data_IF_643837894658
#
_entry.id   IF_643837894658
#
_cell.length_a   1.000
_cell.length_b   1.000
_cell.length_c   1.000
_cell.angle_alpha   90.00
_cell.angle_beta   90.00
_cell.angle_gamma   90.00
#
_symmetry.space_group_name_H-M   'P 1'
#
loop_
_entity.id
_entity.type
_entity.pdbx_description
1 polymer ?
#
# COMPACT_ATOMS: atom_id res chain seq x y z
N UNK A 1 7.50 28.78 -9.39
CA UNK A 1 7.69 29.15 -7.48
C UNK A 1 6.82 29.25 -6.66
N UNK A 2 6.66 27.63 -6.27
CA UNK A 2 5.63 27.11 -5.45
C UNK A 2 6.06 25.83 -5.11
N UNK A 3 5.76 25.74 -3.69
CA UNK A 3 7.38 24.80 -2.89
C UNK A 3 7.38 23.69 -3.17
N UNK A 4 8.73 23.31 -3.19
CA UNK A 4 9.15 21.96 -2.61
C UNK A 4 8.46 21.87 -1.30
N UNK A 5 7.47 20.82 -1.71
CA UNK A 5 7.45 20.17 -0.19
C UNK A 5 8.92 18.90 0.32
N UNK A 6 10.03 19.70 0.08
CA UNK A 6 11.60 18.95 0.89
C UNK A 6 11.36 18.92 2.03
N UNK A 7 10.19 18.05 2.42
CA UNK A 7 10.34 17.24 3.33
C UNK A 7 12.30 17.35 4.21
N UNK A 8 12.74 17.70 4.64
CA UNK A 8 13.69 17.98 5.54
C UNK A 8 13.90 16.59 6.44
N UNK A 9 14.65 16.02 6.19
CA UNK A 9 15.26 14.12 7.07
C UNK A 9 14.53 14.55 8.58
N UNK A 10 13.28 14.65 9.25
CA UNK A 10 13.33 14.68 10.28
C UNK A 10 13.26 13.61 10.78
N UNK A 11 15.04 13.22 11.16
CA UNK A 11 14.89 11.87 12.18
C UNK A 11 15.55 12.07 13.16
N UNK A 12 14.98 12.93 14.11
CA UNK A 12 14.91 13.28 15.76
C UNK A 12 14.89 12.15 16.36
N UNK A 13 14.68 10.46 15.41
CA UNK A 13 14.85 9.36 16.31
C UNK A 13 15.81 9.07 16.75
N UNK A 14 16.13 8.44 17.19
CA UNK A 14 17.20 8.36 18.26
C UNK A 14 17.53 6.82 18.01
N UNK A 15 18.14 5.74 17.23
CA UNK A 15 17.75 4.12 17.40
C UNK A 15 18.10 3.21 18.68
N UNK A 16 17.34 2.29 18.80
CA UNK A 16 17.47 1.27 19.66
C UNK A 16 18.86 0.65 19.91
N UNK A 17 20.06 1.65 21.13
CA UNK A 17 20.52 0.79 21.53
C UNK A 17 20.48 -0.58 22.83
N UNK A 18 21.19 -1.43 22.40
CA UNK A 18 20.97 -2.69 23.59
C UNK A 18 21.65 -2.41 24.81
N UNK A 19 21.59 -2.14 25.75
CA UNK A 19 21.99 -2.12 27.45
C UNK A 19 22.90 -3.17 27.36
N UNK A 20 24.64 -2.92 27.40
CA UNK A 20 24.85 -4.33 27.68
C UNK A 20 24.70 -4.62 29.18
N UNK A 21 24.53 -4.19 30.00
CA UNK A 21 23.98 -4.40 31.64
C UNK A 21 22.87 -4.99 31.87
N UNK A 22 21.67 -5.74 30.94
CA UNK A 22 20.61 -5.89 30.61
C UNK A 22 20.71 -7.73 30.47
N UNK A 23 20.99 -8.60 31.18
CA UNK A 23 20.21 -9.95 30.33
C UNK A 23 19.24 -9.88 29.13
N UNK A 24 19.76 -11.09 28.39
CA UNK A 24 19.12 -11.30 27.36
C UNK A 24 17.25 -10.72 26.94
N UNK A 25 16.80 -11.91 28.48
CA UNK A 25 15.38 -11.41 28.91
C UNK A 25 14.84 -9.86 29.10
N UNK A 26 15.52 -9.10 29.71
CA UNK A 26 15.04 -8.05 29.62
C UNK A 26 15.16 -6.76 28.41
N UNK A 27 16.18 -7.46 27.46
CA UNK A 27 16.34 -6.50 26.13
C UNK A 27 14.99 -6.57 25.29
N UNK A 28 14.01 -7.55 24.71
CA UNK A 28 13.13 -7.41 24.01
C UNK A 28 12.26 -6.09 24.88
N UNK A 29 11.86 -6.54 26.19
CA UNK A 29 11.13 -5.44 27.04
C UNK A 29 11.85 -4.12 27.03
N UNK A 30 12.82 -3.33 27.14
CA UNK A 30 13.35 -2.67 26.46
C UNK A 30 13.17 -1.92 25.14
N UNK A 31 13.74 -3.00 24.24
CA UNK A 31 13.00 -2.52 22.68
C UNK A 31 11.54 -1.99 22.67
N UNK A 32 10.81 -3.02 23.11
CA UNK A 32 9.18 -2.79 22.96
C UNK A 32 9.00 -1.20 24.25
N UNK A 33 9.81 -0.83 25.19
CA UNK A 33 9.28 0.57 25.66
C UNK A 33 10.24 1.66 24.76
N UNK A 34 10.88 1.11 23.71
CA UNK A 34 11.64 2.32 23.11
C UNK A 34 10.76 2.37 22.00
N UNK A 35 10.01 0.90 21.52
CA UNK A 35 8.75 1.55 20.57
C UNK A 35 7.82 2.25 20.91
N UNK A 36 7.21 1.91 21.91
CA UNK A 36 6.36 2.91 22.46
C UNK A 36 6.50 4.41 22.72
N UNK A 37 7.64 4.68 22.93
CA UNK A 37 8.32 5.87 23.07
C UNK A 37 8.46 6.55 21.91
N UNK A 38 8.87 5.70 20.54
CA UNK A 38 8.92 5.80 19.02
C UNK A 38 8.24 5.89 18.53
N UNK A 39 6.53 5.44 18.66
CA UNK A 39 5.50 5.19 17.75
C UNK A 39 4.78 6.82 17.55
N UNK A 40 4.90 7.69 18.25
CA UNK A 40 4.10 8.78 18.58
C UNK A 40 4.56 9.68 17.65
N UNK A 41 5.82 10.04 17.67
CA UNK A 41 7.05 10.62 17.13
C UNK A 41 7.07 10.33 15.27
N UNK A 42 6.40 9.21 14.26
CA UNK A 42 5.78 9.11 13.74
C UNK A 42 4.51 9.93 12.94
N UNK A 43 3.77 10.65 14.01
CA UNK A 43 2.81 11.26 13.87
C UNK A 43 2.96 12.68 12.98
N UNK A 44 2.43 13.32 11.98
CA UNK A 44 1.57 12.35 11.40
C UNK A 44 2.32 11.77 10.26
N UNK A 45 3.56 12.21 9.31
CA UNK A 45 4.03 11.59 8.72
C UNK A 45 3.98 10.39 7.70
N UNK A 46 4.16 9.49 9.17
CA UNK A 46 3.97 8.19 8.95
C UNK A 46 3.21 7.21 9.56
N UNK A 47 2.23 7.57 10.66
CA UNK A 47 1.35 7.18 11.60
C UNK A 47 0.15 8.16 11.39
N UNK A 48 -1.31 7.65 11.49
CA UNK A 48 -2.06 9.10 12.20
C UNK A 48 -2.00 9.24 13.49
N UNK A 49 -2.54 10.79 14.06
CA UNK A 49 -2.47 10.43 15.60
C UNK A 49 -3.95 9.85 16.41
N UNK A 50 -5.14 9.24 15.27
CA UNK A 50 -5.50 8.32 16.39
C UNK A 50 -5.14 6.92 16.38
N UNK A 51 -3.31 6.58 16.52
CA UNK A 51 -2.70 5.29 16.28
C UNK A 51 -2.85 5.28 17.88
N UNK A 52 -3.64 3.80 18.39
CA UNK A 52 -3.10 3.26 19.89
C UNK A 52 -2.14 2.38 19.70
N UNK A 53 -1.65 1.83 20.74
CA UNK A 53 -0.43 1.05 20.86
C UNK A 53 -1.43 -0.39 20.99
N UNK A 54 -2.12 -0.21 21.88
CA UNK A 54 -3.07 -1.41 21.73
C UNK A 54 -3.82 -2.12 20.77
N UNK A 55 -4.02 -1.47 19.88
CA UNK A 55 -5.23 -1.76 18.84
C UNK A 55 -4.25 -3.33 18.12
N UNK A 56 -5.90 -3.79 17.70
CA UNK A 56 -5.49 -5.19 16.96
C UNK A 56 -4.47 -5.24 15.71
N UNK A 57 -4.88 -3.53 15.06
CA UNK A 57 -4.85 -3.47 13.16
C UNK A 57 -4.55 -2.07 13.94
N UNK A 58 -3.41 -1.83 13.08
CA UNK A 58 -2.77 -0.31 12.35
C UNK A 58 -3.05 0.24 11.24
N UNK A 59 -3.73 -0.75 10.56
CA UNK A 59 -3.99 -0.42 9.09
C UNK A 59 -5.03 1.12 8.63
N UNK A 60 -6.20 1.76 9.77
CA UNK A 60 -6.85 2.45 9.74
C UNK A 60 -6.23 3.90 10.22
N UNK A 61 -4.84 3.51 10.82
CA UNK A 61 -3.87 4.41 11.34
C UNK A 61 -2.58 4.26 10.59
N UNK A 62 -2.92 5.00 9.38
CA UNK A 62 -1.50 5.40 8.49
C UNK A 62 -0.91 3.94 8.07
N UNK A 63 -0.63 2.38 8.64
CA UNK A 63 -0.11 1.37 8.27
C UNK A 63 -0.69 0.94 7.51
N UNK A 64 -0.87 0.72 6.01
CA UNK A 64 -1.69 -0.37 5.11
C UNK A 64 -0.86 -1.82 5.64
N UNK A 65 -2.10 -2.62 5.51
CA UNK A 65 -1.97 -4.42 5.63
C UNK A 65 -1.31 -4.61 7.30
N UNK A 66 -1.49 -3.57 8.33
CA UNK A 66 -0.49 -3.94 9.54
C UNK A 66 -1.79 -4.38 10.30
N UNK A 67 -1.93 -6.03 10.18
CA UNK A 67 -2.62 -6.91 11.19
C UNK A 67 -2.28 -7.82 12.14
N UNK A 68 -2.18 -7.33 13.43
CA UNK A 68 -1.85 -8.37 14.05
C UNK A 68 -2.18 -9.60 15.11
N UNK A 69 -2.32 -10.23 13.59
CA UNK A 69 -3.22 -11.26 13.81
C UNK A 69 -2.86 -12.49 13.51
N UNK A 70 -2.57 -13.71 13.79
CA UNK A 70 -2.03 -15.42 13.92
C UNK A 70 -2.14 -15.54 12.83
N UNK A 71 -1.31 -16.42 12.05
CA UNK A 71 -1.10 -16.91 11.11
C UNK A 71 -2.29 -17.90 10.98
N UNK A 72 -3.01 -17.52 9.48
CA UNK A 72 -3.90 -18.28 8.91
C UNK A 72 -5.26 -17.42 9.65
N UNK A 73 -5.35 -16.58 10.17
CA UNK A 73 -6.83 -15.31 10.28
C UNK A 73 -7.11 -15.20 9.19
N UNK A 74 -8.36 -15.34 9.22
CA UNK A 74 -9.05 -14.76 8.39
C UNK A 74 -10.19 -13.59 8.21
N UNK A 75 -11.01 -13.05 7.94
CA UNK A 75 -11.95 -12.26 7.89
C UNK A 75 -13.07 -12.69 8.70
N UNK A 76 -13.71 -14.14 8.34
CA UNK A 76 -14.69 -15.21 8.67
C UNK A 76 -14.34 -15.88 10.29
N UNK A 77 -13.15 -16.04 10.38
CA UNK A 77 -12.66 -16.87 11.40
C UNK A 77 -11.37 -16.07 11.96
N UNK A 78 -11.13 -14.93 12.39
CA UNK A 78 -10.36 -13.88 12.95
C UNK A 78 -9.33 -14.62 14.47
N UNK A 79 -8.11 -14.69 14.43
CA UNK A 79 -7.46 -15.27 15.31
C UNK A 79 -6.70 -14.05 16.02
N UNK A 80 -6.18 -13.48 16.60
CA UNK A 80 -5.38 -12.50 17.27
C UNK A 80 -3.89 -13.64 17.19
N UNK A 81 -2.96 -12.44 17.46
CA UNK A 81 -1.49 -12.88 17.65
C UNK A 81 -1.60 -12.78 18.62
N UNK A 82 -0.38 -13.94 19.98
CA UNK A 82 -0.54 -14.35 21.35
C UNK A 82 0.21 -13.32 21.94
N UNK A 83 -0.06 -12.50 22.95
CA UNK A 83 0.90 -12.12 24.16
C UNK A 83 2.01 -13.34 24.44
N UNK A 84 3.24 -12.82 24.92
CA UNK A 84 3.99 -11.93 24.70
C UNK A 84 4.35 -11.30 23.45
N UNK A 85 4.34 -12.19 22.30
CA UNK A 85 5.46 -12.05 21.09
C UNK A 85 4.66 -10.76 20.10
N UNK A 86 2.43 -10.69 20.69
CA UNK A 86 1.96 -9.47 19.41
C UNK A 86 3.58 -7.72 19.92
N UNK A 87 3.43 -7.85 21.23
CA UNK A 87 4.13 -6.71 21.68
C UNK A 87 5.45 -6.52 21.43
N UNK A 88 6.71 -7.78 20.98
CA UNK A 88 7.66 -7.38 19.97
C UNK A 88 7.11 -7.36 18.36
N UNK A 89 6.14 -8.17 18.10
CA UNK A 89 5.54 -7.42 16.61
C UNK A 89 5.54 -6.22 15.95
N UNK A 90 4.51 -5.47 17.58
CA UNK A 90 4.23 -4.31 17.20
C UNK A 90 5.92 -3.63 17.15
N UNK A 91 6.63 -3.47 18.58
CA UNK A 91 7.56 -2.90 18.29
C UNK A 91 8.53 -2.92 17.07
N UNK A 92 9.04 -4.28 16.03
CA UNK A 92 9.05 -3.95 14.97
C UNK A 92 8.93 -3.61 13.80
N UNK A 93 7.30 -4.06 13.84
CA UNK A 93 7.09 -2.57 12.94
C UNK A 93 6.87 -1.46 13.32
N UNK A 94 7.18 -0.72 14.30
CA UNK A 94 7.75 0.57 14.54
C UNK A 94 9.08 0.80 14.24
N UNK A 95 9.75 0.22 14.63
CA UNK A 95 11.09 -0.21 14.11
C UNK A 95 11.20 0.26 12.76
N UNK A 96 10.22 -0.44 11.86
CA UNK A 96 10.45 -0.35 10.28
C UNK A 96 10.17 0.97 9.99
N UNK A 97 8.46 0.96 10.20
CA UNK A 97 7.68 1.64 9.77
C UNK A 97 8.13 3.13 9.95
N UNK A 98 8.43 3.69 11.79
CA UNK A 98 8.63 4.48 11.77
C UNK A 98 9.97 5.39 11.86
N UNK A 99 11.06 4.51 12.15
CA UNK A 99 12.00 4.25 12.64
C UNK A 99 13.30 4.46 11.19
N UNK A 100 12.84 3.40 10.64
CA UNK A 100 13.77 2.97 9.00
C UNK A 100 12.64 4.03 7.50
N UNK A 101 11.68 3.98 8.47
CA UNK A 101 10.74 5.58 7.31
C UNK A 101 10.49 4.18 6.25
N UNK A 102 10.19 3.39 6.14
CA UNK A 102 10.11 1.74 4.92
C UNK A 102 8.60 1.88 4.83
N UNK A 103 8.24 2.51 3.73
CA UNK A 103 6.52 2.19 2.94
C UNK A 103 5.92 0.70 3.49
N UNK A 104 6.64 -0.06 2.92
CA UNK A 104 6.44 -1.51 3.14
C UNK A 104 6.46 -2.49 4.45
N UNK A 105 5.88 -2.38 4.97
CA UNK A 105 6.15 -3.48 6.39
C UNK A 105 5.45 -5.21 5.96
N UNK A 106 4.36 -5.11 5.14
CA UNK A 106 3.98 -6.16 5.02
C UNK A 106 4.63 -7.51 5.06
N UNK A 107 5.48 -7.65 4.63
CA UNK A 107 6.96 -8.78 4.12
C UNK A 107 7.24 -9.21 5.49
N UNK A 108 7.45 -8.69 6.20
CA UNK A 108 8.50 -8.24 7.78
C UNK A 108 7.05 -8.99 8.68
N UNK A 109 5.75 -8.41 8.32
CA UNK A 109 4.51 -9.21 9.54
C UNK A 109 3.88 -10.36 9.25
N UNK A 110 4.18 -11.01 8.01
CA UNK A 110 3.76 -12.24 7.61
C UNK A 110 5.10 -13.10 8.16
N UNK A 111 6.44 -13.02 8.01
CA UNK A 111 7.16 -13.88 8.36
C UNK A 111 7.26 -13.81 9.76
N UNK A 112 6.99 -12.53 10.64
CA UNK A 112 6.62 -12.52 12.01
C UNK A 112 5.56 -13.55 12.66
N UNK A 113 4.16 -13.47 11.85
CA UNK A 113 3.17 -14.51 12.09
C UNK A 113 3.98 -15.83 12.03
N UNK A 114 4.27 -16.18 10.84
CA UNK A 114 5.22 -17.78 10.76
C UNK A 114 6.11 -18.27 11.72
N UNK A 115 6.73 -16.96 12.48
CA UNK A 115 7.87 -16.91 13.22
C UNK A 115 7.01 -17.50 14.73
N UNK A 116 5.88 -16.72 15.31
CA UNK A 116 5.11 -16.54 16.53
C UNK A 116 4.87 -18.19 16.50
N UNK A 117 4.28 -18.60 15.48
CA UNK A 117 3.37 -20.01 15.01
C UNK A 117 4.52 -21.01 15.06
N UNK A 118 6.00 -20.92 14.75
CA UNK A 118 6.86 -21.92 15.10
C UNK A 118 7.30 -22.01 16.08
N UNK A 119 7.69 -20.60 16.77
CA UNK A 119 8.25 -20.80 18.50
C UNK A 119 7.40 -21.31 19.40
N UNK A 120 6.12 -21.19 19.46
CA UNK A 120 5.39 -21.85 19.90
C UNK A 120 5.36 -23.22 20.01
N UNK A 121 5.45 -23.81 18.82
CA UNK A 121 5.14 -24.86 18.42
C UNK A 121 6.45 -25.91 19.12
N UNK A 122 7.56 -25.42 18.44
CA UNK A 122 8.41 -25.70 19.21
C UNK A 122 9.13 -25.33 20.34
N UNK A 123 8.56 -24.52 21.07
CA UNK A 123 9.47 -24.07 22.54
C UNK A 123 7.78 -24.17 23.79
N UNK A 124 6.78 -24.25 23.15
CA UNK A 124 5.48 -24.18 23.97
C UNK A 124 5.74 -22.87 24.85
N UNK A 125 6.18 -21.73 24.45
CA UNK A 125 6.37 -20.24 24.30
C UNK A 125 6.36 -19.53 23.66
N UNK A 126 5.67 -18.39 24.03
CA UNK A 126 5.90 -17.33 22.81
C UNK A 126 7.03 -15.70 23.11
N UNK A 127 8.18 -16.49 24.07
CA UNK A 127 9.42 -15.58 24.22
C UNK A 127 10.71 -15.69 22.96
N UNK A 128 10.69 -14.75 22.51
CA UNK A 128 11.21 -13.90 21.63
C UNK A 128 12.93 -14.26 21.47
N UNK A 129 13.37 -14.44 22.41
CA UNK A 129 14.44 -14.59 23.12
C UNK A 129 15.15 -16.04 23.06
N UNK A 130 14.49 -17.28 22.67
CA UNK A 130 14.38 -18.63 22.52
C UNK A 130 14.39 -18.78 21.19
N UNK A 131 14.03 -17.70 19.89
CA UNK A 131 14.19 -17.89 18.79
C UNK A 131 15.56 -18.11 18.19
N UNK A 132 15.59 -19.55 17.17
CA UNK A 132 16.53 -20.25 17.01
C UNK A 132 16.43 -20.97 15.43
N UNK A 133 17.54 -21.29 15.20
CA UNK A 133 17.76 -21.34 14.08
C UNK A 133 16.45 -23.05 13.59
N UNK A 134 16.11 -23.55 14.13
CA UNK A 134 15.60 -25.05 14.18
C UNK A 134 13.89 -23.96 14.08
N UNK A 135 13.79 -22.96 14.93
CA UNK A 135 12.73 -21.90 15.05
C UNK A 135 12.20 -21.70 13.86
N UNK A 136 13.53 -20.69 12.94
CA UNK A 136 13.14 -20.31 12.09
C UNK A 136 13.15 -21.28 10.43
N UNK A 137 13.83 -22.45 10.73
CA UNK A 137 13.49 -23.54 9.93
C UNK A 137 11.88 -23.84 9.58
N UNK A 138 11.36 -24.28 11.19
CA UNK A 138 10.04 -24.07 11.09
C UNK A 138 8.46 -23.31 10.39
N UNK A 139 9.58 -21.80 11.31
CA UNK A 139 8.72 -21.06 10.06
C UNK A 139 8.60 -20.93 8.82
N UNK A 140 9.76 -21.28 8.11
CA UNK A 140 9.55 -21.60 6.66
C UNK A 140 8.88 -22.41 6.10
N UNK A 141 8.68 -23.51 7.09
CA UNK A 141 7.71 -24.72 6.27
C UNK A 141 6.18 -23.92 6.95
N UNK A 142 6.23 -23.37 7.79
CA UNK A 142 4.86 -22.48 7.37
C UNK A 142 4.46 -21.06 6.47
N UNK A 143 5.34 -21.27 6.11
CA UNK A 143 5.05 -19.96 4.62
C UNK A 143 5.55 -20.62 3.46
N UNK A 144 5.90 -21.66 3.58
CA UNK A 144 6.01 -22.92 2.26
C UNK A 144 4.15 -23.40 2.40
N UNK A 145 3.67 -24.11 3.11
CA UNK A 145 2.65 -24.14 3.36
C UNK A 145 1.35 -23.43 3.53
N UNK A 146 1.33 -22.20 3.62
CA UNK A 146 -0.02 -21.19 3.77
C UNK A 146 0.15 -20.38 2.57
N UNK A 147 2.10 -20.25 1.65
CA UNK A 147 1.72 -19.64 0.41
C UNK A 147 2.53 -20.65 -0.40
N UNK A 148 1.66 -21.87 -0.63
CA UNK A 148 2.04 -22.60 -1.61
C UNK A 148 2.39 -22.24 -2.91
N UNK A 149 2.22 -21.22 -3.85
CA UNK A 149 1.09 -20.64 -4.93
C UNK A 149 2.65 -19.49 -5.35
N UNK A 150 3.52 -19.62 -6.16
CA UNK A 150 3.93 -18.28 -6.56
C UNK A 150 5.42 -18.39 -5.48
N UNK A 151 5.85 -17.00 -5.55
CA UNK A 151 7.65 -16.48 -5.30
C UNK A 151 6.46 -16.12 -3.38
N UNK A 152 5.58 -16.02 -3.12
CA UNK A 152 5.69 -15.43 -1.55
C UNK A 152 6.57 -16.50 -0.47
N UNK A 153 6.44 -17.20 -0.17
CA UNK A 153 6.85 -18.11 0.94
C UNK A 153 8.27 -17.43 0.58
N UNK A 154 9.03 -17.41 -0.85
CA UNK A 154 10.74 -16.95 -0.75
C UNK A 154 11.06 -15.90 -0.11
N UNK A 155 9.79 -14.85 -0.69
CA UNK A 155 10.14 -13.64 -0.24
C UNK A 155 9.62 -13.60 1.46
N UNK A 156 9.31 -13.76 2.11
CA UNK A 156 8.73 -13.53 3.27
C UNK A 156 10.42 -14.53 4.31
N UNK A 157 10.90 -15.84 3.59
CA UNK A 157 11.79 -16.23 3.89
C UNK A 157 13.05 -15.24 3.87
N UNK A 158 13.61 -14.23 2.93
CA UNK A 158 14.28 -13.19 3.00
C UNK A 158 13.70 -12.58 3.68
N UNK A 159 12.76 -11.77 4.25
CA UNK A 159 12.28 -11.00 5.12
C UNK A 159 12.45 -11.22 6.45
N UNK A 160 12.02 -12.72 7.17
CA UNK A 160 12.76 -13.64 7.99
C UNK A 160 14.32 -13.39 8.64
N UNK A 161 15.02 -13.72 7.40
CA UNK A 161 16.54 -13.39 7.40
C UNK A 161 17.05 -12.17 7.80
N UNK A 162 16.55 -10.98 7.22
CA UNK A 162 16.15 -9.57 7.95
C UNK A 162 16.11 -9.67 9.16
N UNK A 163 14.69 -10.04 9.86
CA UNK A 163 14.20 -9.80 10.55
C UNK A 163 15.40 -10.69 11.46
N UNK A 164 15.71 -11.80 11.51
CA UNK A 164 16.94 -12.63 11.99
C UNK A 164 17.88 -11.42 12.55
N UNK A 165 18.64 -11.18 11.42
CA UNK A 165 19.72 -10.36 11.42
C UNK A 165 19.62 -9.17 11.92
N UNK A 166 18.47 -8.44 12.16
CA UNK A 166 18.10 -7.13 13.26
C UNK A 166 18.23 -7.70 14.75
N UNK A 167 17.30 -8.95 14.98
CA UNK A 167 17.16 -9.29 16.07
C UNK A 167 18.65 -9.44 17.03
N UNK A 168 19.69 -9.84 16.43
CA UNK A 168 21.16 -10.62 16.32
C UNK A 168 21.41 -9.21 16.86
N UNK A 169 21.60 -7.81 16.11
CA UNK A 169 22.15 -6.66 16.15
C UNK A 169 21.63 -5.16 17.07
N UNK A 170 20.69 -6.19 17.50
CA UNK A 170 19.74 -5.56 18.65
C UNK A 170 19.63 -6.19 20.08
N UNK A 171 20.41 -7.83 20.08
CA UNK A 171 20.54 -8.27 21.32
C UNK A 171 19.58 -8.70 21.64
N UNK A 172 18.06 -9.13 20.89
CA UNK A 172 16.99 -9.60 20.83
C UNK A 172 17.25 -11.00 21.51
N UNK A 173 18.24 -11.59 21.23
CA UNK A 173 18.15 -13.42 21.61
C UNK A 173 18.81 -13.61 22.48
N UNK A 174 18.86 -14.42 23.17
CA UNK A 174 19.52 -15.49 24.43
C UNK A 174 20.77 -15.68 23.82
N UNK A 175 20.46 -16.53 22.40
CA UNK A 175 22.19 -17.01 22.28
C UNK A 175 22.13 -16.92 20.76
N UNK A 176 23.05 -16.09 20.41
CA UNK A 176 23.31 -15.53 18.81
C UNK A 176 23.51 -16.76 17.93
N UNK A 177 22.87 -16.81 16.72
CA UNK A 177 22.94 -17.14 15.68
C UNK A 177 23.28 -16.67 14.17
N UNK A 178 23.66 -17.89 13.53
CA UNK A 178 23.47 -16.89 12.13
C UNK A 178 22.45 -18.34 11.27
N UNK A 179 21.48 -17.10 10.75
CA UNK A 179 21.25 -18.03 9.99
C UNK A 179 20.64 -17.63 8.31
N UNK A 180 20.28 -18.70 7.08
CA UNK A 180 19.37 -17.85 5.64
C UNK A 180 18.31 -18.97 5.56
N UNK A 181 17.48 -18.46 4.85
CA UNK A 181 16.40 -19.16 4.28
C UNK A 181 16.46 -20.30 3.60
N UNK A 182 16.21 -21.49 3.97
CA UNK A 182 16.37 -22.65 2.87
C UNK A 182 15.68 -22.45 1.58
N UNK A 183 14.47 -21.85 1.48
CA UNK A 183 13.70 -21.67 0.45
C UNK A 183 14.33 -20.69 -0.39
N UNK A 184 14.16 -21.78 -1.76
CA UNK A 184 14.48 -21.05 -2.88
C UNK A 184 13.27 -20.49 -3.87
N UNK A 185 13.52 -19.62 -4.18
CA UNK A 185 12.83 -18.82 -5.74
C UNK A 185 12.49 -19.65 -6.62
N UNK A 186 10.90 -20.07 -6.73
CA UNK A 186 10.62 -21.11 -8.30
C UNK A 186 11.28 -20.30 -9.14
N UNK A 187 12.06 -21.78 -10.70
CA UNK A 187 12.20 -21.28 -11.02
C UNK A 187 11.16 -20.55 -12.58
N UNK A 188 11.64 -19.74 -12.92
CA UNK A 188 10.92 -19.26 -14.06
C UNK A 188 11.11 -20.31 -15.00
N UNK A 189 9.59 -20.32 -16.00
CA UNK A 189 9.73 -20.88 -17.10
C UNK A 189 10.89 -20.83 -18.22
N UNK A 190 11.03 -21.33 -19.34
CA UNK A 190 11.51 -20.97 -20.34
C UNK A 190 10.62 -19.68 -20.86
N UNK A 191 11.91 -18.93 -21.54
CA UNK A 191 11.35 -17.74 -22.52
C UNK A 191 10.06 -17.64 -23.15
N UNK A 192 9.76 -19.28 -23.79
CA UNK A 192 8.65 -19.44 -24.51
C UNK A 192 7.29 -19.77 -23.11
N UNK A 193 7.59 -20.37 -22.56
CA UNK A 193 6.20 -20.44 -21.78
C UNK A 193 6.02 -19.17 -21.33
N UNK A 194 7.25 -18.13 -21.00
CA UNK A 194 6.67 -16.96 -20.11
C UNK A 194 5.68 -16.26 -21.07
N UNK A 195 6.25 -16.32 -22.53
CA UNK A 195 5.37 -15.85 -23.60
C UNK A 195 4.04 -16.52 -23.87
N UNK A 196 3.56 -17.54 -23.61
CA UNK A 196 2.41 -18.42 -23.74
C UNK A 196 1.78 -17.65 -22.74
N UNK A 197 2.26 -17.99 -21.35
CA UNK A 197 1.78 -17.26 -20.00
C UNK A 197 1.26 -15.71 -20.25
N UNK A 198 2.13 -15.18 -20.62
CA UNK A 198 1.73 -13.78 -21.10
C UNK A 198 0.31 -13.81 -22.29
N UNK A 199 0.49 -14.25 -23.04
CA UNK A 199 -0.71 -14.43 -23.84
C UNK A 199 -1.88 -14.91 -23.58
N UNK A 200 -2.10 -15.94 -23.14
CA UNK A 200 -2.93 -16.39 -22.14
C UNK A 200 -3.91 -15.30 -20.85
N UNK A 201 -3.25 -14.34 -20.29
CA UNK A 201 -3.72 -13.27 -19.67
C UNK A 201 -3.96 -12.24 -20.52
N UNK A 202 -3.97 -12.07 -21.58
CA UNK A 202 -4.34 -10.87 -22.66
C UNK A 202 -5.59 -11.18 -22.71
N UNK A 203 -6.79 -10.04 -22.79
CA UNK A 203 -7.66 -10.39 -22.82
C UNK A 203 -8.13 -10.82 -24.88
N UNK A 204 -9.23 -11.67 -25.12
CA UNK A 204 -9.59 -12.27 -26.18
C UNK A 204 -10.07 -10.78 -27.62
N UNK A 205 -9.74 -11.10 -28.52
CA UNK A 205 -9.79 -9.82 -29.40
C UNK A 205 -11.44 -9.51 -29.48
N UNK A 206 -12.26 -10.46 -29.04
CA UNK A 206 -14.40 -10.40 -28.63
C UNK A 206 -14.20 -9.10 -27.30
N UNK A 207 -13.36 -9.71 -26.76
CA UNK A 207 -13.40 -8.87 -25.45
C UNK A 207 -13.17 -7.49 -25.55
N UNK A 208 -11.92 -7.16 -26.25
CA UNK A 208 -11.69 -6.00 -26.94
C UNK A 208 -12.62 -5.30 -27.33
N UNK A 209 -13.36 -6.22 -28.59
CA UNK A 209 -14.44 -5.61 -29.49
C UNK A 209 -15.72 -5.02 -28.55
N UNK A 210 -16.32 -6.20 -27.70
CA UNK A 210 -16.94 -5.95 -26.66
C UNK A 210 -17.25 -4.44 -25.95
N UNK A 211 -16.05 -4.30 -25.60
CA UNK A 211 -15.54 -3.33 -24.90
C UNK A 211 -15.84 -1.80 -25.85
N UNK A 212 -15.21 -1.79 -26.80
CA UNK A 212 -15.83 -1.33 -27.93
C UNK A 212 -16.99 -0.96 -28.44
N UNK A 213 -17.93 -2.05 -28.63
CA UNK A 213 -19.16 -1.75 -28.89
C UNK A 213 -19.66 -0.92 -27.61
N UNK A 214 -19.86 -1.60 -26.47
CA UNK A 214 -20.16 -1.26 -25.22
C UNK A 214 -19.46 0.37 -25.07
N UNK A 215 -18.34 0.82 -25.01
CA UNK A 215 -18.09 1.93 -25.27
C UNK A 215 -18.87 3.26 -26.39
N UNK A 216 -18.91 2.68 -27.43
CA UNK A 216 -19.65 3.29 -28.31
C UNK A 216 -21.44 3.89 -28.05
N UNK A 217 -22.03 3.09 -27.33
CA UNK A 217 -23.24 3.29 -27.50
C UNK A 217 -23.19 4.77 -26.02
N UNK A 218 -25.17 4.70 -26.40
CA UNK A 218 -25.29 6.15 -25.51
C UNK A 218 -25.61 5.72 -24.05
N UNK A 219 -24.15 5.98 -23.47
CA UNK A 219 -24.06 5.62 -22.05
C UNK A 219 -24.83 6.62 -21.02
N UNK A 220 -25.36 5.97 -20.13
CA UNK A 220 -26.27 7.34 -19.49
C UNK A 220 -25.92 7.58 -17.63
N UNK A 221 -25.37 6.29 -17.32
CA UNK A 221 -24.68 5.75 -15.95
C UNK A 221 -23.21 6.26 -16.04
N UNK A 222 -23.15 7.14 -14.65
CA UNK A 222 -21.67 7.91 -14.92
C UNK A 222 -20.40 6.73 -14.58
N UNK A 223 -20.84 5.48 -13.98
CA UNK A 223 -20.08 4.50 -13.08
C UNK A 223 -19.67 4.07 -14.91
N UNK A 224 -20.64 3.63 -15.74
CA UNK A 224 -20.71 3.14 -17.27
C UNK A 224 -19.32 3.97 -17.99
N UNK A 225 -19.81 4.92 -17.99
CA UNK A 225 -19.05 6.09 -18.73
C UNK A 225 -17.69 6.10 -18.09
N UNK A 226 -17.31 6.03 -16.89
CA UNK A 226 -16.43 5.94 -16.06
C UNK A 226 -15.41 4.56 -16.87
N UNK A 227 -15.62 3.48 -16.02
CA UNK A 227 -15.25 2.32 -16.67
C UNK A 227 -14.85 2.32 -17.96
N UNK A 228 -15.46 2.38 -19.30
CA UNK A 228 -15.92 2.04 -20.27
C UNK A 228 -14.66 3.28 -20.83
N UNK A 229 -14.90 4.89 -20.44
CA UNK A 229 -13.50 5.32 -20.49
C UNK A 229 -12.32 5.15 -20.18
N UNK A 230 -12.52 4.60 -18.96
CA UNK A 230 -10.87 4.40 -18.44
C UNK A 230 -10.47 3.28 -19.05
N UNK A 231 -10.86 2.44 -19.61
CA UNK A 231 -10.82 1.05 -20.34
C UNK A 231 -10.44 1.52 -21.70
N UNK A 232 -10.74 2.17 -22.53
CA UNK A 232 -10.61 2.88 -23.62
C UNK A 232 -9.41 3.86 -23.75
N UNK A 233 -9.08 4.56 -22.94
CA UNK A 233 -8.15 5.61 -22.59
C UNK A 233 -6.91 4.27 -22.11
N UNK A 234 -6.79 3.83 -21.63
CA UNK A 234 -5.90 2.53 -21.39
C UNK A 234 -5.36 1.96 -22.38
N UNK A 235 -6.08 1.26 -22.84
CA UNK A 235 -5.99 0.84 -24.45
C UNK A 235 -5.56 2.16 -25.74
N UNK A 236 -5.64 3.23 -25.59
CA UNK A 236 -5.20 4.69 -26.06
C UNK A 236 -3.73 4.95 -26.14
N UNK A 237 -3.38 4.72 -24.45
CA UNK A 237 -2.31 4.89 -23.98
C UNK A 237 -1.78 4.33 -22.96
N UNK A 238 -1.11 2.75 -23.40
CA UNK A 238 -1.02 1.76 -21.96
C UNK A 238 -0.32 2.39 -21.06
N UNK A 239 -1.27 2.42 -20.06
CA UNK A 239 -0.55 2.90 -18.51
C UNK A 239 -0.89 2.08 -17.21
N UNK A 240 -0.85 2.78 -15.82
CA UNK A 240 -1.27 2.18 -14.87
C UNK A 240 -2.59 2.66 -14.38
N UNK A 241 -3.56 1.38 -14.36
CA UNK A 241 -4.87 1.98 -13.39
C UNK A 241 -5.04 2.66 -12.64
N UNK A 242 -3.80 2.73 -11.62
CA UNK A 242 -3.96 3.56 -10.71
C UNK A 242 -3.33 5.12 -10.93
N UNK A 243 -2.77 5.28 -12.18
CA UNK A 243 -2.30 6.79 -12.78
C UNK A 243 -3.45 7.34 -13.61
N UNK A 244 -5.03 6.88 -13.37
CA UNK A 244 -5.88 7.27 -14.23
C UNK A 244 -6.35 8.80 -13.55
N UNK A 245 -6.03 8.43 -12.08
CA UNK A 245 -6.86 9.40 -11.61
C UNK A 245 -5.86 10.96 -10.91
N UNK A 246 -4.92 10.78 -11.60
CA UNK A 246 -4.00 11.80 -12.09
C UNK A 246 -3.57 12.23 -13.42
N UNK A 247 -4.73 11.77 -13.84
CA UNK A 247 -4.86 13.07 -15.38
C UNK A 247 -5.63 13.87 -15.27
N UNK A 248 -5.06 14.58 -15.32
CA UNK A 248 -5.56 16.49 -15.50
C UNK A 248 -6.73 16.61 -16.62
N UNK A 249 -7.58 17.52 -16.62
CA UNK A 249 -8.49 17.88 -17.20
C UNK A 249 -7.97 18.29 -18.96
N UNK A 250 -6.71 19.42 -18.74
CA UNK A 250 -6.04 19.64 -20.34
C UNK A 250 -5.38 18.88 -20.36
N UNK A 251 -5.49 17.76 -20.28
CA UNK A 251 -4.62 16.62 -20.96
C UNK A 251 -4.22 15.95 -22.10
N UNK A 252 -4.97 16.84 -23.06
CA UNK A 252 -4.11 16.65 -24.25
C UNK A 252 -3.45 17.62 -24.93
N UNK A 253 -2.49 17.06 -25.80
CA UNK A 253 -1.25 18.09 -26.00
C UNK A 253 -1.44 17.54 -27.64
N UNK A 254 -1.15 18.33 -28.61
CA UNK A 254 -1.24 18.33 -30.25
C UNK A 254 0.46 18.82 -30.47
N UNK A 255 1.37 17.71 -31.01
CA UNK A 255 2.61 18.05 -31.81
C UNK A 255 2.13 17.46 -33.26
N UNK A 256 3.64 18.55 -34.14
CA UNK A 256 3.58 18.17 -35.11
C UNK A 256 4.79 16.84 -35.43
N UNK A 257 5.11 16.33 -36.22
CA UNK A 257 6.12 15.43 -36.77
C UNK A 257 7.43 16.07 -37.76
N UNK A 258 8.03 16.04 -37.89
CA UNK A 258 9.18 16.80 -38.82
C UNK A 258 8.33 16.45 -40.14
N UNK A 259 7.34 15.83 -40.66
CA UNK A 259 6.78 15.74 -41.93
C UNK A 259 5.29 16.88 -41.66
N UNK A 260 4.98 17.10 -41.03
CA UNK A 260 3.56 18.01 -40.38
C UNK A 260 2.50 17.69 -40.12
N UNK A 261 2.88 16.30 -39.73
CA UNK A 261 1.43 15.77 -39.41
C UNK A 261 0.92 15.66 -38.17
N UNK A 262 0.57 15.86 -37.82
CA UNK A 262 -0.51 16.40 -36.79
C UNK A 262 -0.55 15.06 -35.64
N UNK A 263 -0.22 14.71 -34.30
CA UNK A 263 -0.32 13.23 -33.65
C UNK A 263 -0.76 14.15 -32.05
N UNK A 264 -1.58 13.38 -31.79
CA UNK A 264 -2.35 13.28 -30.61
C UNK A 264 -1.63 12.89 -29.54
N UNK A 265 -0.61 13.77 -28.21
CA UNK A 265 -0.04 13.15 -27.16
C UNK A 265 -1.43 13.21 -25.79
N UNK A 266 -1.08 12.74 -24.77
CA UNK A 266 -1.50 12.77 -23.07
C UNK A 266 -0.67 13.49 -22.34
N UNK A 267 -0.91 14.06 -21.73
CA UNK A 267 -0.24 15.03 -20.53
C UNK A 267 -0.34 13.76 -19.17
N UNK A 268 0.63 13.02 -18.71
CA UNK A 268 0.11 11.66 -18.13
C UNK A 268 1.48 11.96 -16.57
N UNK A 269 0.98 11.87 -15.69
CA UNK A 269 1.93 11.89 -14.30
C UNK A 269 1.97 10.39 -14.21
N UNK A 270 3.73 10.13 -14.29
CA UNK A 270 4.00 8.65 -14.15
C UNK A 270 4.51 8.70 -12.88
N UNK A 271 3.92 7.84 -11.85
CA UNK A 271 3.92 7.91 -10.44
C UNK A 271 5.39 7.07 -9.72
N UNK A 272 5.46 6.12 -10.58
CA UNK A 272 7.42 5.72 -10.29
C UNK A 272 8.49 6.49 -10.69
N UNK A 273 8.43 7.70 -11.47
CA UNK A 273 9.55 8.49 -11.88
C UNK A 273 8.79 9.99 -11.23
N UNK A 274 7.72 10.50 -10.65
CA UNK A 274 7.58 11.36 -10.50
C UNK A 274 7.98 12.85 -10.94
N UNK A 275 7.07 12.30 -12.33
CA UNK A 275 7.33 13.46 -13.44
C UNK A 275 6.43 13.22 -14.47
N UNK A 276 5.47 13.81 -14.91
CA UNK A 276 4.85 14.57 -16.09
C UNK A 276 5.09 14.37 -17.64
N UNK A 277 4.81 12.81 -17.93
CA UNK A 277 5.23 12.55 -19.76
C UNK A 277 4.01 12.49 -20.72
N UNK A 278 4.44 13.25 -21.81
CA UNK A 278 4.03 13.08 -22.83
C UNK A 278 3.96 11.95 -23.90
N UNK A 279 2.86 11.26 -22.91
CA UNK A 279 2.62 9.74 -24.11
C UNK A 279 1.55 9.74 -25.69
N UNK A 280 2.48 9.71 -26.48
CA UNK A 280 1.84 9.44 -27.82
C UNK A 280 0.44 8.55 -27.66
N UNK A 281 -0.74 8.60 -28.21
CA UNK A 281 -1.78 8.06 -28.36
C UNK A 281 -1.57 7.10 -29.61
N UNK A 282 -1.60 5.70 -29.52
CA UNK A 282 -1.21 4.14 -29.86
C UNK A 282 -1.31 4.48 -31.64
N UNK A 283 -2.22 4.65 -31.93
CA UNK A 283 -2.57 5.13 -33.21
C UNK A 283 -3.87 6.12 -33.72
N UNK A 284 -3.50 6.90 -35.01
CA UNK A 284 -4.64 8.01 -35.72
C UNK A 284 -6.18 7.46 -35.10
N UNK A 285 -6.29 6.68 -35.30
CA UNK A 285 -7.81 5.91 -35.23
C UNK A 285 -8.15 5.92 -33.81
N UNK A 286 -7.21 5.89 -32.47
CA UNK A 286 -7.59 5.87 -30.99
C UNK A 286 -7.73 7.79 -30.72
N UNK A 287 -7.46 8.05 -31.15
CA UNK A 287 -7.20 9.94 -31.17
C UNK A 287 -9.05 10.44 -31.06
N UNK A 288 -9.88 10.08 -31.95
CA UNK A 288 -11.32 10.57 -31.90
C UNK A 288 -11.86 9.59 -30.43
N UNK A 289 -11.24 8.57 -30.21
CA UNK A 289 -11.71 7.85 -29.17
C UNK A 289 -11.06 8.24 -27.55
N UNK A 290 -10.22 8.90 -27.82
CA UNK A 290 -9.47 9.86 -26.64
C UNK A 290 -10.33 11.04 -26.23
N UNK A 291 -10.37 11.39 -27.66
CA UNK A 291 -11.62 13.22 -27.22
C UNK A 291 -12.64 12.66 -26.97
N UNK A 292 -13.39 11.96 -27.50
CA UNK A 292 -14.76 11.10 -26.86
C UNK A 292 -14.66 10.79 -25.39
N UNK A 293 -13.55 10.48 -24.55
CA UNK A 293 -13.60 9.91 -23.41
C UNK A 293 -13.39 11.04 -22.57
N UNK A 294 -13.07 12.32 -23.02
CA UNK A 294 -12.25 13.17 -22.31
C UNK A 294 -14.26 14.07 -22.22
N UNK A 295 -14.84 13.99 -23.50
CA UNK A 295 -16.14 14.79 -23.55
C UNK A 295 -16.63 14.34 -22.82
N UNK A 296 -16.94 13.16 -22.58
CA UNK A 296 -17.50 12.02 -21.65
C UNK A 296 -17.30 12.21 -19.88
N UNK A 297 -16.38 12.35 -19.93
CA UNK A 297 -15.78 12.38 -18.58
C UNK A 297 -15.63 13.87 -17.91
N UNK A 298 -15.71 14.74 -18.58
CA UNK A 298 -16.00 16.26 -18.66
C UNK A 298 -17.03 16.76 -17.59
N UNK A 299 -17.90 16.44 -17.48
CA UNK A 299 -19.51 16.63 -16.91
C UNK A 299 -19.51 15.92 -15.80
N UNK A 300 -18.93 14.55 -15.79
CA UNK A 300 -19.10 13.73 -14.54
C UNK A 300 -18.11 14.24 -13.80
N UNK A 301 -16.62 15.10 -13.62
CA UNK A 301 -15.82 15.64 -12.93
C UNK A 301 -15.67 17.00 -12.61
N UNK A 302 -17.17 17.55 -13.36
CA UNK A 302 -17.00 18.79 -13.19
C UNK A 302 -17.54 19.81 -11.56
N UNK A 303 -18.41 19.10 -11.30
CA UNK A 303 -18.72 19.33 -9.32
C UNK A 303 -17.66 18.82 -8.71
N UNK A 304 -17.13 17.81 -9.04
CA UNK A 304 -15.01 17.26 -8.20
C UNK A 304 -14.88 18.24 -8.12
N UNK A 305 -14.80 18.99 -9.83
CA UNK A 305 -12.96 19.91 -10.11
C UNK A 305 -14.04 21.11 -9.42
N UNK A 306 -15.17 21.73 -9.03
CA UNK A 306 -15.53 22.96 -9.08
C UNK A 306 -15.43 22.78 -7.21
N UNK A 307 -15.93 21.82 -6.11
CA UNK A 307 -15.50 21.30 -5.25
C UNK A 307 -14.26 21.58 -4.69
N UNK A 308 -13.26 20.86 -5.43
CA UNK A 308 -11.47 21.16 -5.45
C UNK A 308 -11.16 22.36 -4.96
N UNK A 309 -11.60 23.03 -6.15
CA UNK A 309 -11.39 24.07 -6.45
C UNK A 309 -11.85 25.06 -5.21
N UNK A 310 -13.31 25.10 -4.74
CA UNK A 310 -13.63 25.74 -3.67
C UNK A 310 -12.76 25.56 -2.48
N UNK A 311 -12.48 23.88 -2.28
CA UNK A 311 -11.56 23.66 -0.60
C UNK A 311 -10.31 24.38 -0.99
N UNK A 312 -9.68 24.31 -1.97
CA UNK A 312 -8.54 25.48 -2.14
C UNK A 312 -8.25 27.35 -2.27
N UNK A 313 -9.55 27.67 -2.49
CA UNK A 313 -10.15 28.82 -1.86
C UNK A 313 -10.10 29.50 -0.56
N UNK A 314 -11.11 27.94 -0.08
CA UNK A 314 -11.62 28.39 1.37
C UNK A 314 -10.83 27.01 2.32
N UNK A 315 -9.22 27.49 2.62
CA UNK A 315 -9.18 25.85 3.14
C UNK A 315 -9.78 25.98 4.68
N UNK A 316 -10.08 27.04 5.37
CA UNK A 316 -10.43 26.83 6.91
C UNK A 316 -11.93 26.53 6.58
N UNK A 317 -12.67 26.39 5.66
CA UNK A 317 -14.13 26.27 5.85
C UNK A 317 -14.52 25.35 5.85
N UNK A 318 -16.14 24.56 5.63
CA UNK A 318 -16.57 23.74 5.22
C UNK A 318 -17.65 23.74 4.32
N UNK A 319 -17.60 23.50 3.36
CA UNK A 319 -18.42 23.76 1.80
C UNK A 319 -20.39 24.06 2.49
N UNK A 320 -21.32 24.51 2.57
CA UNK A 320 -22.11 24.56 2.66
C UNK A 320 -23.12 23.59 1.72
N UNK A 321 -24.17 22.19 2.53
CA UNK A 321 -24.64 21.69 1.39
C UNK A 321 -25.59 21.14 2.08
N UNK A 322 -26.99 20.67 1.67
CA UNK A 322 -28.38 20.53 2.18
C UNK A 322 -28.02 19.53 3.47
N UNK A 323 -27.26 18.38 4.08
CA UNK A 323 -27.24 17.62 5.03
C UNK A 323 -25.57 18.54 5.54
N UNK A 324 -25.68 19.66 5.83
CA UNK A 324 -24.73 20.04 7.08
C UNK A 324 -25.96 20.98 8.03
N UNK A 325 -25.82 20.16 9.22
CA UNK A 325 -26.20 20.79 10.28
C UNK A 325 -25.66 22.03 10.81
N UNK A 326 -26.92 23.17 11.09
CA UNK A 326 -26.52 24.75 11.61
C UNK A 326 -25.91 24.96 13.11
N UNK A 327 -24.60 24.49 12.83
CA UNK A 327 -23.99 24.28 13.56
C UNK A 327 -22.21 25.12 13.38
N UNK A 328 -21.61 25.61 14.36
CA UNK A 328 -20.34 26.12 14.05
C UNK A 328 -19.27 25.30 13.70
N UNK A 329 -18.15 25.26 12.94
CA UNK A 329 -17.07 24.77 12.74
C UNK A 329 -16.86 23.98 13.86
N UNK A 330 -16.49 24.34 15.38
CA UNK A 330 -16.21 23.76 16.24
C UNK A 330 -16.89 22.53 17.13
N UNK A 331 -18.47 22.72 17.05
CA UNK A 331 -19.58 22.02 17.52
C UNK A 331 -19.48 21.01 17.11
N UNK A 332 -19.52 19.67 18.06
CA UNK A 332 -19.50 18.55 18.02
C UNK A 332 -20.84 17.92 17.77
N UNK A 333 -20.74 16.96 16.38
CA UNK A 333 -22.08 16.51 15.72
C UNK A 333 -22.52 15.41 16.75
N UNK A 334 -23.61 14.96 16.82
CA UNK A 334 -24.53 13.61 17.36
C UNK A 334 -24.75 12.53 15.83
N UNK A 335 -24.36 11.35 16.20
CA UNK A 335 -24.32 10.56 14.94
C UNK A 335 -25.03 10.69 14.21
N UNK A 336 -26.28 11.17 14.31
CA UNK A 336 -26.97 11.13 13.50
C UNK A 336 -26.85 12.60 12.44
N UNK A 337 -26.87 13.77 12.99
CA UNK A 337 -26.46 13.96 11.97
C UNK A 337 -24.86 14.28 11.61
N UNK A 338 -23.73 13.60 11.92
CA UNK A 338 -22.65 13.26 11.30
C UNK A 338 -22.99 12.00 9.60
N UNK A 339 -23.69 11.49 9.82
CA UNK A 339 -24.31 10.25 8.92
C UNK A 339 -25.22 11.28 8.18
N UNK A 340 -25.95 12.48 7.99
CA UNK A 340 -26.59 13.16 7.85
C UNK A 340 -25.65 13.83 6.46
N UNK A 341 -24.83 14.63 7.23
CA UNK A 341 -23.33 15.72 6.94
C UNK A 341 -22.97 14.51 5.55
N UNK A 342 -22.54 13.41 6.20
CA UNK A 342 -21.83 12.49 5.14
C UNK A 342 -22.68 11.58 3.91
N UNK A 343 -24.09 11.91 4.29
CA UNK A 343 -24.76 10.68 3.57
C UNK A 343 -24.78 9.43 3.09
N UNK A 344 -24.44 8.89 4.41
CA UNK A 344 -23.77 7.64 5.08
C UNK A 344 -25.52 6.97 5.85
#
# INVERSE_FOLDING_TARGET
MTEAFDSEPTNNIVDFKPRTHLAAEAQPAAFIQWAKQTLPKGIPNHVHASIRWEDGSWHAHGVPSCSFAALGSTKAAPKAMQAPFTEFAKAIMVYRRVYLQKKTIDGWLKALKALEAALFELTGTRDVTRVSAAVCNRACEHLSRHWAKGDNAYHYGLELEALITLMRAKKLLKTDFRWTSPLARKPRGTLKQQKADREQKLPSPEAIKALGEMFNNALIRPLDIVVTSACALLLSAPSRVGELADVELDCLVFKEDAQGNRRLFLRWYAEKIIKVTLKPVVKPEMEPVVKRVITLLQPITDEARAYATWLEEHPDEFPPHEGRPPKEPDEPLTYAEACAALKL
#
